data_IF_922405763975
#
_entry.id   IF_922405763975
#
_cell.length_a   1.000
_cell.length_b   1.000
_cell.length_c   1.000
_cell.angle_alpha   90.00
_cell.angle_beta   90.00
_cell.angle_gamma   90.00
#
_symmetry.space_group_name_H-M   'P 1'
#
loop_
_entity.id
_entity.type
_entity.pdbx_description
1 polymer ?
#
# COMPACT_ATOMS: atom_id res chain seq x y z
N UNK A 1 23.42 27.08 -13.24
CA UNK A 1 22.69 27.72 -11.94
C UNK A 1 22.99 26.01 -11.05
N UNK A 2 23.50 26.60 -9.68
CA UNK A 2 23.38 25.51 -8.76
C UNK A 2 22.86 24.90 -8.68
N UNK A 3 22.38 24.21 -8.92
CA UNK A 3 21.07 23.02 -7.83
C UNK A 3 21.21 22.85 -6.25
N UNK A 4 20.21 23.84 -6.41
CA UNK A 4 20.41 23.86 -4.39
C UNK A 4 19.57 22.54 -4.15
N UNK A 5 20.73 22.38 -3.41
CA UNK A 5 19.97 20.88 -2.11
C UNK A 5 18.91 21.00 -1.62
N UNK A 6 17.99 20.88 -1.99
CA UNK A 6 16.60 20.88 -1.33
C UNK A 6 17.16 20.53 0.13
N UNK A 7 16.56 20.24 0.96
CA UNK A 7 16.69 19.59 2.56
C UNK A 7 15.80 18.30 2.18
N UNK A 8 16.10 17.02 2.28
CA UNK A 8 15.20 16.15 2.26
C UNK A 8 14.04 16.17 3.28
N UNK A 9 12.71 16.72 2.97
CA UNK A 9 11.97 16.88 3.97
C UNK A 9 11.96 14.93 4.86
N UNK A 10 11.54 13.81 3.82
CA UNK A 10 11.75 12.79 4.56
C UNK A 10 12.81 12.93 5.89
N UNK A 11 12.19 12.87 7.40
CA UNK A 11 13.17 13.07 8.48
C UNK A 11 13.17 11.50 9.27
N UNK A 12 12.44 10.45 8.96
CA UNK A 12 12.37 9.36 9.41
C UNK A 12 13.65 8.56 8.87
N UNK A 13 14.03 7.35 9.57
CA UNK A 13 14.64 5.97 9.13
C UNK A 13 14.24 5.33 8.21
N UNK A 14 13.22 4.50 8.55
CA UNK A 14 12.03 3.72 8.32
C UNK A 14 10.93 4.10 8.04
N UNK A 15 10.02 3.67 6.61
CA UNK A 15 8.95 3.53 6.79
C UNK A 15 8.28 2.24 7.24
N UNK A 16 7.92 2.21 7.97
CA UNK A 16 6.92 1.45 9.21
C UNK A 16 5.01 1.51 8.99
N UNK A 17 5.17 3.20 8.54
CA UNK A 17 3.66 3.03 8.95
C UNK A 17 3.21 4.30 8.02
N UNK A 18 1.97 4.90 8.06
CA UNK A 18 1.10 6.47 7.46
C UNK A 18 0.82 6.66 8.85
N UNK A 19 0.79 6.38 10.13
CA UNK A 19 -0.11 6.67 11.26
C UNK A 19 0.59 7.76 11.75
N UNK A 20 1.76 7.45 11.60
CA UNK A 20 3.09 8.79 12.26
C UNK A 20 3.52 10.14 11.09
N UNK A 21 3.13 9.48 10.10
CA UNK A 21 3.66 10.01 9.13
C UNK A 21 3.28 11.52 8.83
N UNK A 22 3.98 12.82 8.32
CA UNK A 22 3.42 13.97 8.27
C UNK A 22 3.02 13.92 7.08
N UNK A 23 1.91 14.91 6.87
CA UNK A 23 1.22 15.50 5.67
C UNK A 23 2.64 15.66 4.40
N UNK A 24 3.54 16.10 5.23
CA UNK A 24 4.39 16.82 4.04
C UNK A 24 5.32 15.98 3.57
N UNK A 25 5.75 14.88 4.36
CA UNK A 25 5.99 13.65 3.87
C UNK A 25 5.37 12.60 3.03
N UNK A 26 4.42 12.79 3.35
CA UNK A 26 3.38 12.29 2.41
C UNK A 26 3.56 12.89 0.98
N UNK A 27 3.50 14.01 0.66
CA UNK A 27 3.35 15.10 -0.74
C UNK A 27 4.42 14.88 -0.77
N UNK A 28 5.76 14.76 -0.52
CA UNK A 28 6.85 14.75 -1.26
C UNK A 28 6.93 13.04 -1.56
N UNK A 29 6.89 12.02 -1.18
CA UNK A 29 6.79 10.61 -1.69
C UNK A 29 6.14 10.73 -2.84
N UNK A 30 4.94 11.48 -2.65
CA UNK A 30 3.89 11.34 -4.16
C UNK A 30 4.35 12.28 -5.57
N UNK A 31 5.33 13.32 -4.59
CA UNK A 31 5.74 13.86 -6.08
C UNK A 31 6.97 13.66 -6.67
N UNK A 32 7.57 12.63 -6.07
CA UNK A 32 8.82 11.96 -6.28
C UNK A 32 8.33 10.79 -7.03
N UNK A 33 7.25 10.33 -7.07
CA UNK A 33 6.73 8.78 -7.32
C UNK A 33 6.28 9.10 -8.81
N UNK A 34 5.24 10.31 -8.90
CA UNK A 34 5.14 11.22 -9.90
C UNK A 34 5.83 11.30 -11.29
N UNK A 35 7.09 11.58 -10.70
CA UNK A 35 8.17 11.49 -11.74
C UNK A 35 8.79 10.35 -12.19
N UNK A 36 8.74 9.54 -11.31
CA UNK A 36 9.32 8.15 -11.98
C UNK A 36 8.84 7.41 -12.73
N UNK A 37 7.02 7.75 -12.02
CA UNK A 37 5.95 6.94 -12.57
C UNK A 37 5.88 7.44 -14.42
N UNK A 38 6.05 8.92 -14.68
CA UNK A 38 6.50 9.82 -15.80
C UNK A 38 7.34 8.75 -16.49
N UNK A 39 8.94 8.73 -16.18
CA UNK A 39 10.21 8.27 -16.80
C UNK A 39 9.98 6.93 -17.37
N UNK A 40 8.67 5.89 -16.16
CA UNK A 40 8.35 4.84 -16.21
C UNK A 40 7.73 4.06 -17.78
N UNK A 41 6.47 5.07 -18.01
CA UNK A 41 5.64 5.39 -19.28
C UNK A 41 6.24 5.57 -20.47
N UNK A 42 7.61 6.14 -20.16
CA UNK A 42 8.18 6.30 -21.38
C UNK A 42 9.67 5.16 -21.06
N UNK A 43 9.50 3.71 -20.68
CA UNK A 43 9.91 3.11 -20.33
C UNK A 43 11.84 3.16 -19.99
N UNK A 44 11.91 4.62 -19.56
CA UNK A 44 13.57 4.77 -19.11
C UNK A 44 13.14 4.22 -17.72
N UNK A 45 14.14 3.11 -17.56
CA UNK A 45 14.37 1.98 -16.24
C UNK A 45 15.59 1.67 -16.03
N UNK A 46 16.44 2.92 -16.43
CA UNK A 46 18.31 2.89 -15.68
C UNK A 46 18.20 4.20 -14.83
N UNK A 47 18.34 3.89 -13.50
CA UNK A 47 18.45 5.44 -12.57
C UNK A 47 20.24 5.20 -12.02
N UNK A 48 20.74 5.90 -11.29
CA UNK A 48 22.28 5.99 -10.45
C UNK A 48 21.82 6.19 -9.02
N UNK A 49 20.70 6.34 -8.30
CA UNK A 49 20.16 7.17 -7.26
C UNK A 49 20.60 6.06 -6.02
N UNK A 50 20.28 4.51 -6.04
CA UNK A 50 21.08 3.78 -5.90
C UNK A 50 22.18 2.49 -5.86
N UNK A 51 23.09 3.69 -6.78
CA UNK A 51 24.51 2.48 -6.86
C UNK A 51 25.65 2.39 -5.99
N UNK A 52 25.54 1.01 -5.74
CA UNK A 52 26.57 0.31 -4.63
C UNK A 52 25.69 0.42 -3.29
N UNK A 53 24.52 0.64 -3.40
CA UNK A 53 23.16 0.28 -2.70
C UNK A 53 22.87 -1.80 -2.57
N UNK A 54 22.62 -1.90 -1.54
CA UNK A 54 21.69 -3.49 -1.57
C UNK A 54 20.82 -3.28 -0.58
N UNK A 55 19.69 -3.81 -1.46
CA UNK A 55 18.10 -4.00 -0.93
C UNK A 55 17.78 -5.12 -0.26
N UNK A 56 17.65 -5.51 0.63
CA UNK A 56 16.80 -7.31 0.43
C UNK A 56 15.66 -7.03 0.81
N UNK A 57 14.34 -7.64 -0.18
CA UNK A 57 13.78 -8.46 0.51
C UNK A 57 13.23 -9.97 1.60
N UNK A 58 12.74 -9.37 2.35
CA UNK A 58 12.96 -10.29 3.39
C UNK A 58 10.79 -10.65 3.44
N UNK A 59 10.62 -11.78 2.89
CA UNK A 59 9.45 -12.32 2.66
C UNK A 59 8.87 -13.33 3.51
N UNK A 60 8.31 -13.26 4.86
CA UNK A 60 7.48 -14.47 5.80
C UNK A 60 5.93 -14.92 5.24
N UNK A 61 5.59 -14.11 4.19
CA UNK A 61 4.01 -14.56 3.93
C UNK A 61 4.25 -14.30 1.92
N UNK A 62 3.61 -14.92 1.03
CA UNK A 62 3.74 -15.22 -0.50
C UNK A 62 3.09 -13.84 -0.61
N UNK A 63 3.64 -13.30 -1.91
CA UNK A 63 3.13 -12.44 -2.62
C UNK A 63 4.19 -11.89 -3.70
N UNK A 64 3.77 -12.07 -5.03
CA UNK A 64 4.41 -11.79 -6.10
C UNK A 64 4.29 -10.55 -6.29
N UNK A 65 3.04 -9.90 -6.31
CA UNK A 65 3.17 -8.02 -6.96
C UNK A 65 4.15 -7.60 -6.01
N UNK A 66 4.11 -7.45 -4.81
CA UNK A 66 4.93 -6.66 -3.49
C UNK A 66 6.03 -6.72 -4.09
N UNK A 67 6.78 -8.27 -4.04
CA UNK A 67 8.18 -8.94 -3.65
C UNK A 67 8.54 -8.41 -5.32
N UNK A 68 7.87 -8.48 -6.19
CA UNK A 68 8.47 -8.15 -7.65
C UNK A 68 8.71 -6.53 -7.77
N UNK A 69 7.63 -5.94 -7.54
CA UNK A 69 7.73 -4.25 -7.51
C UNK A 69 8.87 -3.61 -6.34
N UNK A 70 9.17 -4.26 -5.25
CA UNK A 70 10.14 -3.59 -4.56
C UNK A 70 11.55 -4.03 -5.45
N UNK A 71 11.60 -5.79 -5.98
CA UNK A 71 12.51 -5.86 -6.97
C UNK A 71 13.01 -4.61 -7.94
N UNK A 72 12.34 -4.87 -8.69
CA UNK A 72 12.15 -4.09 -10.02
C UNK A 72 12.45 -2.56 -9.32
N UNK A 73 11.92 -1.88 -8.24
CA UNK A 73 12.58 -0.29 -8.12
C UNK A 73 13.86 -0.26 -7.77
N UNK A 74 14.27 -1.66 -6.48
CA UNK A 74 16.00 -1.36 -6.61
C UNK A 74 16.66 -1.35 -7.86
N UNK A 75 16.48 -2.13 -8.55
CA UNK A 75 17.25 -2.60 -9.69
C UNK A 75 17.04 -1.55 -10.63
N UNK A 76 15.97 -0.69 -11.36
CA UNK A 76 15.73 0.57 -11.64
C UNK A 76 16.52 1.48 -11.13
N UNK A 77 16.82 1.80 -9.72
CA UNK A 77 17.59 2.56 -9.18
C UNK A 77 19.16 2.24 -9.14
N UNK A 78 19.38 1.42 -9.59
CA UNK A 78 20.72 0.71 -9.62
C UNK A 78 21.29 -0.14 -8.70
N UNK A 79 20.51 -0.54 -7.21
CA UNK A 79 20.68 -1.18 -6.34
C UNK A 79 20.86 -2.50 -6.66
N UNK A 80 21.97 -3.61 -6.12
CA UNK A 80 21.94 -4.63 -5.94
C UNK A 80 20.76 -5.14 -5.07
N UNK A 81 19.93 -6.33 -5.82
CA UNK A 81 18.54 -6.52 -4.97
C UNK A 81 19.13 -8.10 -4.55
N UNK A 82 18.85 -8.56 -3.31
CA UNK A 82 18.10 -9.96 -2.98
C UNK A 82 16.91 -10.39 -1.82
N UNK A 83 16.60 -11.66 -2.80
CA UNK A 83 15.52 -12.19 -2.43
C UNK A 83 15.41 -13.00 -1.26
N UNK A 84 14.99 -13.19 -0.04
CA UNK A 84 14.89 -14.08 0.60
C UNK A 84 13.32 -14.13 0.69
N UNK A 85 12.93 -15.56 0.77
CA UNK A 85 11.56 -16.10 1.35
C UNK A 85 11.63 -16.62 2.92
N UNK A 86 11.04 -16.85 3.45
CA UNK A 86 10.96 -17.58 4.79
C UNK A 86 10.87 -19.35 4.56
N UNK A 87 9.71 -19.44 3.57
CA UNK A 87 10.67 -21.01 3.42
C UNK A 87 11.90 -21.68 2.89
N UNK A 88 12.69 -21.01 1.94
CA UNK A 88 13.66 -21.19 1.89
C UNK A 88 15.09 -20.78 2.91
N UNK A 89 15.16 -20.34 4.42
CA UNK A 89 15.69 -19.62 4.84
C UNK A 89 15.75 -19.93 6.12
N UNK A 90 17.26 -19.57 6.83
CA UNK A 90 17.32 -20.06 8.42
C UNK A 90 16.41 -19.80 8.64
N UNK A 91 15.37 -19.21 8.92
CA UNK A 91 14.18 -19.13 9.63
C UNK A 91 13.55 -20.49 10.08
N UNK A 92 13.40 -20.92 9.00
CA UNK A 92 13.08 -22.59 8.93
C UNK A 92 13.90 -23.22 10.50
N UNK A 93 14.85 -23.22 10.76
CA UNK A 93 15.98 -23.20 11.53
C UNK A 93 15.50 -23.19 13.46
N UNK A 94 14.32 -22.03 13.17
CA UNK A 94 14.25 -21.71 14.32
C UNK A 94 14.99 -19.94 14.86
N UNK A 95 15.45 -19.81 13.41
CA UNK A 95 16.52 -18.48 13.86
C UNK A 95 15.37 -17.08 14.39
N UNK A 96 15.32 -16.16 14.83
CA UNK A 96 14.81 -15.24 15.31
C UNK A 96 14.54 -14.02 14.49
N UNK A 97 13.22 -13.39 14.17
CA UNK A 97 13.40 -12.42 13.02
C UNK A 97 14.71 -11.02 13.83
N UNK A 98 14.93 -10.63 15.02
CA UNK A 98 15.80 -10.08 15.27
C UNK A 98 17.06 -10.67 14.54
N UNK A 99 17.47 -12.05 15.19
CA UNK A 99 18.76 -12.35 14.70
C UNK A 99 19.04 -12.40 12.81
N UNK A 100 18.05 -12.73 12.38
CA UNK A 100 18.24 -12.51 10.84
C UNK A 100 18.39 -11.22 10.28
N UNK A 101 17.73 -10.32 11.21
CA UNK A 101 17.85 -9.23 11.00
C UNK A 101 19.35 -8.31 11.46
N UNK A 102 20.52 -8.85 12.43
CA UNK A 102 21.29 -8.33 12.53
C UNK A 102 22.09 -8.90 11.84
N UNK A 103 21.91 -10.04 11.22
CA UNK A 103 22.99 -11.37 9.91
C UNK A 103 22.82 -10.36 8.94
N UNK A 104 21.87 -9.93 8.06
CA UNK A 104 21.36 -8.74 7.11
C UNK A 104 22.55 -7.66 7.21
N UNK A 105 22.18 -6.87 8.74
CA UNK A 105 23.06 -5.75 8.90
C UNK A 105 24.54 -5.72 8.89
N UNK A 106 24.96 -6.78 9.21
CA UNK A 106 26.17 -7.32 9.29
C UNK A 106 26.81 -7.49 7.77
N UNK A 107 25.89 -8.35 6.85
CA UNK A 107 26.03 -8.30 5.71
C UNK A 107 25.88 -6.70 4.82
N UNK A 108 26.11 -5.80 5.71
CA UNK A 108 26.22 -4.52 5.18
C UNK A 108 24.78 -3.88 3.99
N UNK A 109 23.95 -4.61 4.73
CA UNK A 109 22.42 -4.10 3.98
C UNK A 109 22.25 -2.60 3.88
N UNK A 110 21.81 -1.87 2.88
CA UNK A 110 21.59 -0.63 3.19
C UNK A 110 19.95 -0.72 3.47
N UNK A 111 19.02 -1.16 2.58
CA UNK A 111 17.47 -1.67 2.84
C UNK A 111 16.92 -2.99 2.98
N UNK A 112 15.92 -2.93 3.90
CA UNK A 112 15.06 -4.17 4.34
C UNK A 112 13.84 -4.10 4.20
N UNK A 113 13.26 -4.35 2.72
CA UNK A 113 11.88 -4.76 2.54
C UNK A 113 11.04 -5.84 3.41
N UNK A 114 10.40 -5.82 4.34
CA UNK A 114 9.79 -7.12 5.07
C UNK A 114 8.54 -6.97 4.60
N UNK A 115 7.93 -8.08 4.67
CA UNK A 115 6.78 -8.77 4.77
C UNK A 115 6.63 -9.85 5.85
N UNK A 116 5.52 -9.97 7.04
CA UNK A 116 4.92 -10.48 8.00
C UNK A 116 3.94 -10.46 8.40
N UNK A 117 3.34 -11.71 8.89
CA UNK A 117 2.19 -12.04 9.32
C UNK A 117 1.50 -11.63 10.66
N UNK A 118 2.61 -11.19 11.54
CA UNK A 118 2.93 -10.60 12.67
C UNK A 118 2.54 -9.17 12.55
N UNK A 119 1.24 -8.46 13.16
CA UNK A 119 1.61 -6.67 13.33
C UNK A 119 2.90 -6.17 13.67
N UNK A 120 3.54 -5.33 13.76
CA UNK A 120 4.70 -4.62 14.58
C UNK A 120 6.00 -5.58 14.43
N UNK A 121 5.84 -6.46 13.51
CA UNK A 121 7.34 -6.88 13.60
C UNK A 121 8.62 -6.00 12.16
N UNK A 122 7.63 -5.35 11.26
CA UNK A 122 9.04 -3.81 10.83
C UNK A 122 9.08 -3.17 11.83
N UNK A 123 8.53 -3.15 12.57
CA UNK A 123 9.56 -1.60 13.98
C UNK A 123 10.13 -2.49 14.96
N UNK A 124 9.60 -3.98 15.09
CA UNK A 124 10.72 -4.40 16.09
C UNK A 124 12.21 -4.61 15.07
N UNK A 125 12.02 -5.00 14.10
CA UNK A 125 13.34 -5.59 13.13
C UNK A 125 13.52 -4.04 12.73
N UNK A 126 12.90 -2.40 12.63
CA UNK A 126 13.98 -1.69 12.81
C UNK A 126 14.87 -1.07 13.80
N UNK A 127 13.99 -1.51 15.03
CA UNK A 127 14.43 -0.71 16.49
C UNK A 127 15.96 -1.78 16.45
N UNK A 128 16.23 -2.81 16.03
CA UNK A 128 17.58 -3.94 16.09
C UNK A 128 18.24 -3.85 14.87
N UNK A 129 18.40 -3.13 13.42
CA UNK A 129 19.46 -3.00 12.14
C UNK A 129 19.43 -1.30 12.19
N UNK A 130 20.63 -1.15 11.65
CA UNK A 130 21.06 -0.03 11.29
C UNK A 130 20.18 0.38 9.49
N UNK A 131 20.25 -0.42 9.02
CA UNK A 131 19.41 -0.78 7.73
C UNK A 131 18.19 0.53 7.51
N UNK A 132 17.52 0.93 6.82
CA UNK A 132 16.95 1.16 6.69
C UNK A 132 15.54 0.32 6.48
N UNK A 133 14.32 0.20 7.03
CA UNK A 133 13.45 -0.59 6.81
C UNK A 133 11.87 -0.13 6.74
N UNK A 134 11.61 -0.93 5.24
CA UNK A 134 10.58 -1.06 4.53
C UNK A 134 8.85 -1.70 4.91
N UNK A 135 8.20 -1.50 5.96
CA UNK A 135 7.09 -2.60 5.95
C UNK A 135 6.29 -2.58 4.55
N UNK A 136 6.44 -3.81 4.09
CA UNK A 136 5.78 -4.32 2.44
C UNK A 136 4.55 -4.99 3.07
N UNK A 137 4.05 -5.00 4.27
CA UNK A 137 2.64 -5.49 5.14
C UNK A 137 2.88 -6.31 6.17
N UNK A 138 2.80 -6.30 7.34
CA UNK A 138 2.08 -6.54 8.32
C UNK A 138 0.90 -6.73 9.01
N UNK A 139 0.93 -7.87 8.93
CA UNK A 139 -0.30 -8.93 9.90
C UNK A 139 -1.90 -7.89 8.96
N UNK A 140 -2.54 -7.50 9.63
CA UNK A 140 -3.76 -6.60 9.26
C UNK A 140 -3.85 -5.16 10.15
N UNK A 141 -2.11 -5.00 9.76
CA UNK A 141 -1.78 -3.32 10.50
C UNK A 141 -1.89 -2.68 9.60
N UNK A 142 -0.75 -2.48 8.98
CA UNK A 142 -0.24 -1.53 7.78
C UNK A 142 0.26 -1.99 6.85
N UNK A 143 0.49 -1.18 5.52
CA UNK A 143 0.81 -1.47 3.92
C UNK A 143 1.21 -0.04 3.44
N UNK A 144 2.35 0.55 3.80
CA UNK A 144 2.27 2.03 3.82
C UNK A 144 2.32 2.19 2.01
N UNK A 145 3.23 1.34 1.76
CA UNK A 145 3.79 1.42 0.24
C UNK A 145 2.48 1.45 -0.83
N UNK A 146 1.23 0.16 -0.30
CA UNK A 146 -0.05 0.27 -0.95
C UNK A 146 -1.13 1.17 -0.89
N UNK A 147 -1.01 2.32 0.11
CA UNK A 147 -1.33 3.50 0.17
C UNK A 147 -1.18 4.41 -0.38
N UNK A 148 0.30 4.65 -0.41
CA UNK A 148 1.15 6.03 -1.25
C UNK A 148 1.12 4.95 -2.78
N UNK A 149 0.98 4.03 -3.22
CA UNK A 149 0.68 3.78 -4.52
C UNK A 149 -1.00 4.03 -4.74
N UNK A 150 -1.53 3.74 -3.93
CA UNK A 150 -3.82 4.11 -4.02
C UNK A 150 -3.35 5.54 -4.47
N UNK A 151 -2.43 6.43 -3.18
CA UNK A 151 -2.25 7.80 -3.28
C UNK A 151 -1.84 8.62 -5.34
N UNK A 152 -0.72 7.60 -5.26
CA UNK A 152 -0.48 8.16 -6.49
C UNK A 152 -1.02 8.27 -7.66
N UNK A 153 -2.01 6.99 -8.11
CA UNK A 153 -3.19 6.48 -8.42
C UNK A 153 -3.72 7.29 -9.20
N UNK A 154 -4.76 7.67 -7.62
CA UNK A 154 -5.77 9.12 -7.53
C UNK A 154 -5.15 10.33 -8.06
N UNK A 155 -4.05 10.64 -7.63
CA UNK A 155 -3.24 12.25 -7.79
C UNK A 155 -3.38 12.11 -9.59
N UNK A 156 -3.22 11.32 -9.94
CA UNK A 156 -3.67 11.33 -12.13
C UNK A 156 -4.48 12.19 -12.31
N UNK A 157 -5.77 11.55 -11.82
CA UNK A 157 -6.86 11.83 -12.38
C UNK A 157 -7.74 12.80 -11.24
N UNK A 158 -7.32 13.32 -9.81
CA UNK A 158 -7.60 14.37 -8.98
C UNK A 158 -6.61 15.35 -8.74
N UNK A 159 -6.57 16.76 -9.18
CA UNK A 159 -5.24 17.37 -8.49
C UNK A 159 -4.90 17.44 -6.77
N UNK A 160 -6.13 17.21 -6.36
CA UNK A 160 -5.93 17.31 -4.47
C UNK A 160 -6.31 16.53 -3.92
N UNK A 161 -6.74 16.02 -3.09
CA UNK A 161 -7.38 15.01 -2.14
C UNK A 161 -7.99 15.99 -1.07
N UNK A 162 -7.94 16.96 -0.86
CA UNK A 162 -8.79 17.61 -0.40
C UNK A 162 -10.20 17.86 -0.97
N UNK A 163 -10.78 17.28 -0.07
CA UNK A 163 -12.77 17.87 -0.68
C UNK A 163 -12.96 16.08 -1.50
N UNK A 164 -12.07 15.60 -1.74
CA UNK A 164 -12.17 14.32 -2.84
C UNK A 164 -13.15 13.01 -1.27
N UNK A 165 -13.91 12.24 -1.94
CA UNK A 165 -15.02 11.61 -1.32
C UNK A 165 -14.12 10.24 -2.08
N UNK A 166 -13.75 9.06 -0.92
CA UNK A 166 -13.13 7.85 -1.29
C UNK A 166 -14.20 6.88 -0.16
N UNK A 167 -14.89 6.59 -1.08
CA UNK A 167 -15.67 4.86 -0.24
C UNK A 167 -14.52 4.06 -0.98
N UNK A 168 -14.12 3.09 0.46
CA UNK A 168 -13.70 1.54 0.77
C UNK A 168 -14.66 1.25 1.19
N UNK A 169 -14.94 -0.01 0.26
CA UNK A 169 -16.03 -1.26 0.54
C UNK A 169 -14.97 -2.64 0.91
N UNK A 170 -15.75 -3.37 1.89
CA UNK A 170 -15.28 -4.93 1.41
C UNK A 170 -14.53 -5.22 2.96
N UNK A 171 -13.47 -6.47 3.22
CA UNK A 171 -13.19 -6.63 4.06
C UNK A 171 -12.26 -5.96 4.85
N UNK A 172 -12.46 -4.71 5.84
CA UNK A 172 -12.14 -3.68 6.57
C UNK A 172 -11.05 -4.29 7.74
N UNK A 173 -11.70 -4.95 8.49
CA UNK A 173 -11.26 -6.02 9.26
C UNK A 173 -9.78 -6.57 9.72
N UNK A 174 -9.47 -6.81 8.37
CA UNK A 174 -8.86 -7.80 8.03
C UNK A 174 -7.91 -6.94 6.56
N UNK A 175 -7.88 -5.99 6.71
CA UNK A 175 -7.46 -5.00 5.61
C UNK A 175 -6.62 -4.37 5.93
N UNK A 176 -5.03 -4.31 6.06
CA UNK A 176 -3.98 -3.38 6.40
C UNK A 176 -4.01 -2.74 5.28
N UNK A 177 -4.77 -2.47 4.14
CA UNK A 177 -4.56 -1.81 3.38
C UNK A 177 -5.52 -0.07 3.78
N UNK A 178 -6.74 -0.98 3.97
CA UNK A 178 -7.90 0.08 4.67
C UNK A 178 -7.21 0.91 5.06
N UNK A 179 -6.89 0.61 6.69
CA UNK A 179 -6.21 1.31 7.46
C UNK A 179 -4.97 2.45 7.25
N UNK A 180 -4.06 1.83 6.27
CA UNK A 180 -2.64 2.61 5.71
C UNK A 180 -3.66 3.87 4.72
N UNK A 181 -4.68 3.73 3.66
CA UNK A 181 -5.35 4.63 3.13
C UNK A 181 -5.97 5.31 4.20
N UNK A 182 -6.70 4.66 5.35
CA UNK A 182 -7.63 6.14 5.71
C UNK A 182 -6.68 7.27 6.41
N UNK A 183 -5.44 6.39 6.96
CA UNK A 183 -4.25 7.41 7.78
C UNK A 183 -4.12 8.59 6.79
N UNK A 184 -3.53 8.17 6.03
CA UNK A 184 -2.70 9.03 4.48
C UNK A 184 -4.02 9.81 3.71
N UNK A 185 -5.38 9.40 3.91
CA UNK A 185 -6.51 10.26 3.11
C UNK A 185 -7.35 11.04 4.04
N UNK A 186 -7.03 10.47 5.22
CA UNK A 186 -7.82 11.82 6.10
C UNK A 186 -6.36 13.07 6.83
N UNK A 187 -5.20 12.37 6.93
CA UNK A 187 -4.22 13.62 6.89
C UNK A 187 -3.92 14.74 5.63
N UNK A 188 -4.73 14.09 4.60
CA UNK A 188 -4.44 15.21 3.03
C UNK A 188 -5.96 15.68 2.60
N UNK A 189 -6.77 15.63 4.14
CA UNK A 189 -8.06 16.28 3.43
C UNK A 189 -9.31 15.78 2.61
N UNK A 190 -8.90 14.05 2.61
CA UNK A 190 -10.21 13.47 1.86
C UNK A 190 -11.02 13.24 2.83
N UNK A 191 -12.55 13.07 2.29
CA UNK A 191 -13.51 12.10 3.28
C UNK A 191 -13.39 10.82 2.80
N UNK A 192 -13.55 10.08 3.86
CA UNK A 192 -13.04 8.83 4.00
C UNK A 192 -14.53 8.23 4.57
N UNK A 193 -15.02 7.63 3.67
CA UNK A 193 -16.16 6.01 3.61
C UNK A 193 -16.25 5.15 3.60
N UNK A 194 -16.48 4.13 4.74
CA UNK A 194 -16.04 2.88 4.82
C UNK A 194 -17.79 2.17 5.30
N UNK A 195 -17.83 0.64 3.62
CA UNK A 195 -18.87 -0.06 4.11
C UNK A 195 -18.20 -1.65 3.96
N UNK A 196 -19.42 -2.48 4.98
CA UNK A 196 -18.74 -3.25 5.21
C UNK A 196 -19.90 -4.28 6.03
N UNK A 197 -19.89 -5.91 5.44
CA UNK A 197 -20.74 -6.48 6.81
C UNK A 197 -20.37 -5.77 8.20
N UNK A 198 -20.82 -5.97 9.02
CA UNK A 198 -20.96 -5.39 10.61
C UNK A 198 -20.02 -6.83 11.12
N UNK A 199 -19.57 -7.51 11.21
CA UNK A 199 -18.21 -8.54 11.37
C UNK A 199 -17.67 -8.43 10.86
N UNK A 200 -17.26 -7.34 9.77
CA UNK A 200 -15.58 -7.12 9.04
C UNK A 200 -15.77 -5.77 9.35
N UNK A 201 -16.26 -5.14 9.88
CA UNK A 201 -16.04 -3.68 11.01
C UNK A 201 -15.57 -3.69 11.88
N UNK A 202 -14.04 -2.98 11.94
CA UNK A 202 -13.26 -3.22 13.20
C UNK A 202 -13.80 -1.94 14.32
N UNK A 203 -14.30 -2.28 15.57
CA UNK A 203 -15.34 -1.60 16.48
C UNK A 203 -14.24 -0.35 16.40
N UNK A 204 -14.50 0.99 17.01
CA UNK A 204 -14.04 2.35 16.61
C UNK A 204 -13.43 2.64 15.73
N UNK A 205 -13.06 2.00 14.77
CA UNK A 205 -12.97 2.41 12.96
C UNK A 205 -13.30 4.09 12.74
N UNK A 206 -14.38 4.55 13.02
CA UNK A 206 -14.86 5.96 12.73
C UNK A 206 -14.27 6.86 13.49
N UNK A 207 -13.73 6.69 15.02
CA UNK A 207 -12.82 7.34 15.67
C UNK A 207 -11.59 7.92 14.85
N UNK A 208 -11.03 7.00 13.57
CA UNK A 208 -9.84 7.29 13.23
C UNK A 208 -9.85 8.34 11.96
N UNK A 209 -11.14 9.12 11.98
CA UNK A 209 -12.04 10.28 10.89
C UNK A 209 -12.35 9.56 9.48
N UNK A 210 -12.73 7.98 9.73
CA UNK A 210 -13.76 7.66 8.55
C UNK A 210 -15.38 8.09 8.70
N UNK A 211 -16.04 8.49 8.22
CA UNK A 211 -17.56 7.97 8.05
C UNK A 211 -17.74 6.28 7.80
N UNK A 212 -18.54 5.67 8.74
CA UNK A 212 -19.08 4.18 8.64
C UNK A 212 -20.24 4.82 8.10
N UNK A 213 -20.77 3.72 6.77
CA UNK A 213 -21.62 3.78 6.34
C UNK A 213 -22.85 2.96 6.33
N UNK A 214 -24.17 3.29 5.91
CA UNK A 214 -25.32 2.38 6.40
C UNK A 214 -25.66 1.27 5.18
N UNK A 215 -25.35 2.06 4.42
CA UNK A 215 -25.66 1.08 2.84
C UNK A 215 -24.62 1.26 1.66
N UNK A 216 -24.14 0.22 0.89
CA UNK A 216 -23.44 0.61 0.14
C UNK A 216 -23.19 1.85 -0.89
N UNK A 217 -25.11 2.03 -0.64
CA UNK A 217 -25.71 3.60 -2.09
C UNK A 217 -24.56 5.24 -0.69
N UNK A 218 -24.78 4.92 -0.04
CA UNK A 218 -24.89 6.03 1.13
C UNK A 218 -22.86 6.25 1.19
N UNK A 219 -22.27 5.09 1.21
CA UNK A 219 -21.19 4.82 1.00
C UNK A 219 -20.53 5.40 -0.66
N UNK A 220 -21.28 5.30 -1.40
CA UNK A 220 -20.56 5.43 -3.07
C UNK A 220 -21.27 7.36 -3.83
N UNK A 221 -22.64 7.44 -3.13
CA UNK A 221 -22.94 8.74 -3.78
C UNK A 221 -22.23 9.51 -3.56
N UNK A 222 -22.05 10.27 -4.76
CA UNK A 222 -21.00 11.41 -5.08
C UNK A 222 -19.84 11.22 -4.79
N UNK A 223 -19.45 9.51 -4.84
CA UNK A 223 -18.15 9.94 -4.37
C UNK A 223 -17.15 9.88 -5.75
N UNK A 224 -15.74 10.11 -5.53
CA UNK A 224 -14.88 10.46 -6.68
C UNK A 224 -13.66 9.09 -7.02
N UNK A 225 -14.04 8.25 -5.78
CA UNK A 225 -12.91 7.01 -5.71
C UNK A 225 -13.84 6.28 -4.81
N UNK A 226 -14.16 4.87 -5.74
CA UNK A 226 -14.52 3.54 -5.49
C UNK A 226 -13.32 2.35 -4.88
N UNK A 227 -13.33 2.29 -3.99
CA UNK A 227 -12.25 0.92 -3.61
C UNK A 227 -12.79 -0.04 -3.14
N UNK A 228 -12.45 -1.20 -3.86
CA UNK A 228 -12.49 -2.71 -3.54
C UNK A 228 -11.97 -2.94 -2.54
N UNK A 229 -12.26 -3.51 -1.77
CA UNK A 229 -11.15 -4.75 -0.61
C UNK A 229 -11.09 -6.21 -1.01
N UNK A 230 -10.79 -6.87 -1.38
CA UNK A 230 -10.79 -8.19 -1.06
C UNK A 230 -11.34 -9.46 0.45
N UNK A 231 -12.53 -9.85 0.32
CA UNK A 231 -12.44 -11.10 1.12
C UNK A 231 -11.53 -11.62 1.71
N UNK A 232 -10.98 -11.69 2.81
CA UNK A 232 -9.68 -12.79 3.05
C UNK A 232 -9.71 -14.31 3.76
N UNK A 233 -10.08 -14.99 2.52
CA UNK A 233 -11.22 -15.64 3.15
C UNK A 233 -9.98 -16.62 4.02
N UNK A 234 -8.43 -16.86 3.67
CA UNK A 234 -7.65 -17.27 4.25
C UNK A 234 -6.88 -16.66 5.83
N UNK A 235 -7.84 -15.40 6.29
CA UNK A 235 -7.43 -14.96 7.40
C UNK A 235 -8.89 -15.32 8.52
N UNK A 236 -9.74 -15.42 7.75
CA UNK A 236 -11.12 -15.98 8.44
C UNK A 236 -11.26 -17.16 9.19
N UNK A 237 -11.67 -17.56 10.00
CA UNK A 237 -12.44 -18.67 10.58
C UNK A 237 -13.87 -19.31 10.05
N UNK A 238 -14.57 -18.31 9.34
CA UNK A 238 -15.51 -18.87 9.03
C UNK A 238 -16.63 -18.09 9.53
N UNK A 239 -17.71 -17.64 9.15
CA UNK A 239 -18.98 -17.47 9.76
C UNK A 239 -19.12 -15.88 9.67
N UNK A 240 -18.43 -15.36 8.97
CA UNK A 240 -18.44 -13.36 9.45
C UNK A 240 -19.77 -13.25 8.08
N UNK A 241 -19.73 -13.79 7.42
CA UNK A 241 -21.51 -13.66 6.39
C UNK A 241 -21.46 -15.01 5.78
N UNK A 242 -22.94 -15.19 5.41
CA UNK A 242 -23.49 -16.03 5.09
C UNK A 242 -23.01 -17.24 3.35
N UNK A 243 -22.43 -16.18 2.35
CA UNK A 243 -21.88 -16.81 1.14
C UNK A 243 -21.42 -15.83 0.63
N UNK A 244 -20.92 -16.30 -0.46
CA UNK A 244 -20.01 -15.06 -1.48
C UNK A 244 -21.19 -14.31 -2.02
N UNK A 245 -22.02 -15.40 -2.43
CA UNK A 245 -23.49 -14.20 -3.91
C UNK A 245 -23.89 -13.66 -2.87
N UNK A 246 -24.33 -13.81 -1.61
CA UNK A 246 -25.11 -12.64 -0.78
C UNK A 246 -24.19 -11.89 -0.35
N UNK A 247 -22.62 -11.87 -0.32
CA UNK A 247 -21.77 -11.15 0.04
C UNK A 247 -21.71 -10.27 -1.22
N UNK A 248 -21.60 -10.73 -2.61
CA UNK A 248 -21.63 -9.92 -3.78
C UNK A 248 -23.11 -8.90 -4.01
N UNK A 249 -24.10 -9.74 -3.34
CA UNK A 249 -25.36 -8.84 -3.39
C UNK A 249 -25.32 -7.58 -2.84
N UNK A 250 -25.02 -7.34 -1.84
CA UNK A 250 -25.26 -6.42 -0.36
C UNK A 250 -23.84 -5.77 0.21
N UNK A 251 -22.81 -6.14 -0.87
CA UNK A 251 -21.58 -5.36 0.10
C UNK A 251 -20.54 -5.35 -1.62
N UNK A 252 -20.89 -5.89 -2.81
CA UNK A 252 -20.40 -6.19 -4.13
C UNK A 252 -20.11 -4.43 -4.77
N UNK A 253 -19.53 -4.31 -5.67
CA UNK A 253 -19.78 -3.19 -6.30
C UNK A 253 -20.02 -3.57 -8.00
N UNK A 254 -20.97 -3.03 -8.33
CA UNK A 254 -21.41 -3.62 -9.90
C UNK A 254 -21.68 -2.08 -10.65
N UNK A 255 -22.16 -2.02 -12.16
CA UNK A 255 -22.32 -1.01 -13.23
C UNK A 255 -23.46 0.07 -12.45
N UNK A 256 -24.45 -0.39 -11.86
CA UNK A 256 -25.35 -0.06 -11.07
C UNK A 256 -25.19 0.83 -10.68
N UNK A 257 -24.73 0.39 -9.42
CA UNK A 257 -23.96 1.00 -7.93
C UNK A 257 -22.96 2.47 -8.63
N UNK A 258 -22.12 2.16 -9.39
CA UNK A 258 -21.14 3.42 -10.05
C UNK A 258 -21.71 4.46 -10.66
N UNK A 259 -23.31 4.15 -11.09
CA UNK A 259 -24.33 4.99 -11.63
C UNK A 259 -24.56 6.23 -10.46
N UNK A 260 -24.34 5.83 -9.42
CA UNK A 260 -24.55 6.57 -8.27
C UNK A 260 -23.56 7.69 -7.80
N UNK A 261 -22.28 7.22 -8.46
CA UNK A 261 -20.97 8.14 -7.94
C UNK A 261 -21.21 9.30 -8.62
N UNK A 262 -19.73 10.28 -8.40
CA UNK A 262 -19.42 11.33 -9.42
C UNK A 262 -18.28 11.07 -10.57
N UNK A 263 -18.38 10.29 -10.99
CA UNK A 263 -17.54 9.99 -12.16
C UNK A 263 -16.65 9.07 -11.36
N UNK A 264 -16.66 8.04 -10.80
CA UNK A 264 -15.78 7.64 -9.54
C UNK A 264 -14.54 6.86 -10.44
N UNK A 265 -13.44 6.65 -10.17
CA UNK A 265 -12.84 5.78 -10.42
C UNK A 265 -12.68 4.54 -9.56
N UNK A 266 -12.06 3.71 -10.39
CA UNK A 266 -12.77 2.09 -9.61
C UNK A 266 -11.03 1.45 -8.92
N UNK A 267 -10.86 1.24 -8.18
CA UNK A 267 -9.84 1.08 -7.11
C UNK A 267 -9.61 -0.39 -6.71
N UNK A 268 -8.73 -1.08 -6.59
CA UNK A 268 -8.43 -2.40 -6.01
C UNK A 268 -6.86 -2.56 -5.36
N UNK A 269 -6.49 -3.22 -4.54
CA UNK A 269 -5.17 -3.13 -4.44
C UNK A 269 -4.70 -4.93 -4.76
N UNK A 270 -5.72 -5.48 -5.09
CA UNK A 270 -5.55 -7.05 -6.00
C UNK A 270 -4.69 -8.13 -4.87
N UNK A 271 -4.97 -9.26 -5.09
CA UNK A 271 -5.99 -9.53 -6.10
C UNK A 271 -7.33 -10.13 -6.21
N UNK A 272 -7.72 -9.23 -7.45
CA UNK A 272 -9.60 -9.29 -7.13
C UNK A 272 -10.04 -10.35 -7.42
N UNK A 273 -11.07 -10.68 -6.74
CA UNK A 273 -12.33 -12.27 -6.76
C UNK A 273 -13.50 -11.47 -7.52
N UNK A 274 -12.99 -11.59 -8.91
CA UNK A 274 -13.88 -11.29 -10.17
C UNK A 274 -15.58 -12.11 -9.71
N UNK A 275 -16.76 -11.04 -8.98
CA UNK A 275 -17.97 -11.47 -9.30
C UNK A 275 -18.01 -11.41 -7.72
N UNK A 276 -17.32 -11.28 -6.68
CA UNK A 276 -17.55 -10.97 -5.73
C UNK A 276 -17.66 -9.53 -4.99
N UNK A 277 -16.23 -8.72 -4.92
CA UNK A 277 -15.80 -7.57 -4.50
C UNK A 277 -16.62 -6.85 -5.42
N UNK A 278 -15.83 -6.96 -6.93
CA UNK A 278 -16.20 -6.19 -7.95
C UNK A 278 -16.67 -7.06 -9.17
N UNK A 279 -17.45 -6.72 -10.00
CA UNK A 279 -18.47 -7.39 -11.25
C UNK A 279 -16.88 -7.18 -11.95
N UNK A 280 -17.12 -8.09 -12.83
CA UNK A 280 -15.94 -8.15 -14.12
C UNK A 280 -16.33 -6.77 -15.10
N UNK A 281 -17.61 -6.24 -15.31
CA UNK A 281 -17.52 -5.07 -15.86
C UNK A 281 -16.88 -3.88 -15.15
N UNK A 282 -16.95 -3.83 -14.04
CA UNK A 282 -16.24 -2.82 -13.14
C UNK A 282 -14.87 -3.09 -13.40
N UNK A 283 -14.18 -3.97 -13.26
CA UNK A 283 -12.57 -4.52 -12.94
C UNK A 283 -12.78 -4.13 -14.78
N UNK A 284 -12.97 -4.09 -15.38
CA UNK A 284 -12.44 -3.94 -17.34
C UNK A 284 -13.18 -2.80 -17.61
N UNK A 285 -13.60 -1.83 -16.76
CA UNK A 285 -14.68 -0.77 -17.54
C UNK A 285 -13.35 0.43 -17.22
N UNK A 286 -14.00 1.95 -18.59
CA UNK A 286 -12.86 2.40 -18.15
C UNK A 286 -12.71 3.37 -17.05
N UNK A 287 -13.35 3.15 -16.21
CA UNK A 287 -13.32 3.68 -14.84
C UNK A 287 -12.24 3.20 -14.24
N UNK A 288 -11.67 2.06 -14.57
CA UNK A 288 -10.73 1.22 -13.45
C UNK A 288 -9.71 1.59 -13.64
N UNK A 289 -8.80 1.38 -12.69
CA UNK A 289 -7.48 1.91 -12.55
C UNK A 289 -6.58 1.32 -11.63
N UNK A 290 -7.02 -0.49 -11.89
CA UNK A 290 -6.44 -1.25 -11.11
C UNK A 290 -4.94 -2.29 -11.17
N UNK A 291 -4.99 -1.58 -13.07
CA UNK A 291 -3.77 -1.90 -13.86
C UNK A 291 -2.73 -0.68 -13.33
N UNK A 292 -3.02 0.34 -13.74
CA UNK A 292 -2.50 1.40 -12.65
C UNK A 292 -1.95 1.41 -11.79
N UNK A 293 -2.66 0.84 -10.81
CA UNK A 293 -1.70 0.73 -9.48
C UNK A 293 -0.90 -0.05 -9.49
N UNK A 294 -0.55 -0.94 -10.70
CA UNK A 294 0.85 -1.57 -10.71
C UNK A 294 1.79 -0.99 -10.54
N UNK A 295 2.15 -0.25 -11.68
CA UNK A 295 2.86 0.78 -11.89
C UNK A 295 3.09 1.65 -11.43
N UNK A 296 2.21 2.51 -10.71
CA UNK A 296 2.38 3.54 -9.16
C UNK A 296 3.00 2.69 -8.24
N UNK A 297 2.76 1.15 -7.51
CA UNK A 297 3.75 0.77 -6.85
C UNK A 297 4.86 0.50 -7.37
N UNK A 298 5.45 -0.01 -8.42
CA UNK A 298 7.24 0.42 -8.67
C UNK A 298 7.63 1.84 -8.44
N UNK A 299 6.58 2.76 -9.06
CA UNK A 299 7.11 4.49 -8.80
C UNK A 299 7.65 4.49 -7.51
N UNK A 300 6.22 4.64 -6.47
CA UNK A 300 6.29 4.22 -5.21
C UNK A 300 7.47 4.01 -4.43
N UNK A 301 7.72 2.67 -4.47
CA UNK A 301 9.13 2.34 -4.11
C UNK A 301 10.07 2.64 -4.58
N UNK A 302 10.54 3.09 -6.17
CA UNK A 302 11.33 4.10 -6.25
C UNK A 302 11.46 4.79 -5.48
N UNK A 303 10.44 5.98 -5.55
CA UNK A 303 10.55 6.90 -4.46
C UNK A 303 11.26 7.04 -2.90
N UNK A 304 9.99 6.12 -2.61
CA UNK A 304 10.77 5.65 -0.87
C UNK A 304 11.88 5.41 -0.55
N UNK A 305 12.49 4.55 -2.06
CA UNK A 305 13.87 3.79 -1.65
C UNK A 305 15.14 5.32 -1.76
N UNK A 306 14.87 6.13 -2.40
CA UNK A 306 15.37 7.10 -3.01
C UNK A 306 15.66 8.29 -1.73
N UNK A 307 14.27 8.60 -1.22
CA UNK A 307 13.95 9.64 -0.05
C UNK A 307 15.00 9.21 1.01
N UNK A 308 14.86 7.72 1.40
CA UNK A 308 15.62 7.08 2.91
C UNK A 308 16.70 6.96 2.62
N UNK A 309 17.53 6.92 1.05
CA UNK A 309 19.13 7.14 1.10
C UNK A 309 19.43 8.40 1.15
N UNK A 310 18.56 9.33 1.17
CA UNK A 310 19.10 10.47 1.86
C UNK A 310 19.15 10.87 3.28
N UNK A 311 18.79 10.31 4.01
CA UNK A 311 18.20 10.52 5.96
C UNK A 311 19.79 9.54 5.67
N UNK A 312 20.32 10.82 6.90
CA UNK A 312 21.68 10.11 7.50
C UNK A 312 21.32 9.07 8.70
N UNK A 313 21.76 8.42 8.82
CA UNK A 313 21.75 7.48 9.59
C UNK A 313 22.82 7.31 10.78
#
# INVERSE_FOLDING_TARGET
>A
MPSGKRRPMLKRKDLIGLYDAEKEEIEEILSLAAQYKKSLKKNEKSFSDLRGKTLTTLFYENSTRTRTSFELAGKYLGANVVNITASSSSVQKGETLVDTGKTLDMLKNDFIAIRHPMAGAPKLLAQNVTAHVLNAGDGMNEHPTQALLDLTTMRETYASFRGLVVAILGDIRHSRVAKSNLYALTKLGAEVRLYAPKTLLPAGIGELGAKVCSSREEAVTGANVVMGLRIQLERQKGGLFPSLGEYHKYYGVDEELLKKTNGAIVMHPGPVNRGVELTSGVIDGAESKITEQVLSGVAVRMAVLKLLSEVKI
#
